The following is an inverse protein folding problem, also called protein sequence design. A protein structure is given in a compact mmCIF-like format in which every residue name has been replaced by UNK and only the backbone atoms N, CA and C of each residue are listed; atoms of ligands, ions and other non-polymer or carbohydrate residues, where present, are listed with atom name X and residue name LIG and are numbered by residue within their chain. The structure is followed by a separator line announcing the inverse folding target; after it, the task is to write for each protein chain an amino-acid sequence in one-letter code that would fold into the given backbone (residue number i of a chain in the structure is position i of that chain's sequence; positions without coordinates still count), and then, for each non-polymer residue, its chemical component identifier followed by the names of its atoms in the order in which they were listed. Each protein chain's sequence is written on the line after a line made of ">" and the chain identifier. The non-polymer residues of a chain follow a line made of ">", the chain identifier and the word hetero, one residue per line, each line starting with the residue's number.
data_IF_225268351564
#
_entry.id   IF_225268351564
#
_cell.length_a   1.000
_cell.length_b   1.000
_cell.length_c   1.000
_cell.angle_alpha   90.00
_cell.angle_beta   90.00
_cell.angle_gamma   90.00
#
_symmetry.space_group_name_H-M   'P 1'
#
loop_
_entity.id
_entity.type
_entity.pdbx_description
1 polymer ?
#
# COMPACT_ATOMS: atom_id res chain seq x y z
N UNK A 1 13.04 -14.12 24.01
CA UNK A 1 12.06 -14.22 23.06
C UNK A 1 11.83 -15.66 22.88
N UNK A 2 10.35 -16.10 22.96
CA UNK A 2 9.24 -17.61 22.90
C UNK A 2 9.73 -17.62 21.29
N UNK A 3 10.32 -18.68 20.54
CA UNK A 3 10.37 -19.20 19.32
C UNK A 3 9.54 -19.94 18.86
N UNK A 4 8.93 -19.89 17.70
CA UNK A 4 8.17 -21.15 16.89
C UNK A 4 8.94 -21.47 15.78
N UNK A 5 8.95 -22.95 15.97
CA UNK A 5 9.60 -23.79 14.92
C UNK A 5 8.55 -24.00 13.64
N UNK A 6 7.87 -23.35 12.65
CA UNK A 6 8.04 -24.01 10.92
C UNK A 6 8.75 -24.64 10.33
N UNK A 7 8.54 -26.55 10.33
CA UNK A 7 9.50 -27.46 9.98
C UNK A 7 8.92 -27.51 8.55
N UNK A 8 9.64 -26.66 7.44
CA UNK A 8 9.48 -26.89 6.30
C UNK A 8 11.23 -26.36 5.47
N UNK A 9 11.12 -27.51 4.60
CA UNK A 9 13.00 -27.52 3.93
C UNK A 9 13.82 -26.61 3.33
N UNK A 10 15.33 -26.31 3.25
CA UNK A 10 16.48 -25.59 3.02
C UNK A 10 16.69 -23.68 3.06
N UNK A 11 17.35 -22.91 3.76
CA UNK A 11 17.56 -21.57 4.53
C UNK A 11 17.00 -21.23 5.49
N UNK A 12 17.82 -21.07 6.42
CA UNK A 12 17.72 -19.95 7.80
C UNK A 12 17.72 -18.20 7.22
N UNK A 13 16.48 -18.02 7.49
CA UNK A 13 16.16 -16.21 7.57
C UNK A 13 16.11 -15.32 8.53
N UNK A 14 17.34 -15.05 8.99
CA UNK A 14 16.91 -13.18 9.88
C UNK A 14 16.48 -12.60 8.96
N UNK A 15 15.11 -12.25 8.19
CA UNK A 15 14.56 -11.01 7.48
C UNK A 15 14.68 -9.91 8.55
N UNK A 16 16.11 -8.99 8.75
CA UNK A 16 16.35 -7.66 9.33
C UNK A 16 17.80 -7.43 8.05
N UNK A 17 17.45 -6.64 7.55
CA UNK A 17 18.38 -5.97 6.64
C UNK A 17 19.89 -6.21 6.41
N UNK A 18 20.94 -6.65 5.59
CA UNK A 18 21.80 -6.92 6.02
C UNK A 18 22.61 -8.03 6.70
N UNK A 19 22.65 -8.80 6.51
CA UNK A 19 23.78 -10.03 7.39
C UNK A 19 25.20 -9.47 7.08
N UNK A 20 25.74 -9.11 8.00
CA UNK A 20 27.21 -9.36 8.15
C UNK A 20 27.79 -10.61 8.75
N UNK A 21 28.87 -11.43 7.95
CA UNK A 21 29.77 -12.28 8.66
C UNK A 21 28.53 -13.80 9.42
N UNK A 22 28.34 -14.96 8.92
CA UNK A 22 28.06 -15.71 9.44
C UNK A 22 29.10 -16.55 9.18
N UNK A 23 29.59 -17.38 10.69
CA UNK A 23 30.54 -18.35 10.33
C UNK A 23 30.25 -19.69 9.73
N UNK A 24 31.04 -19.99 9.04
CA UNK A 24 30.81 -21.11 7.90
C UNK A 24 30.63 -22.93 8.68
N UNK A 25 29.48 -23.06 8.87
CA UNK A 25 29.12 -24.51 9.23
C UNK A 25 29.68 -25.53 8.12
N UNK A 26 29.98 -26.48 7.88
CA UNK A 26 30.17 -27.76 6.79
C UNK A 26 28.73 -28.70 7.36
N UNK A 27 28.17 -28.91 6.34
CA UNK A 27 26.95 -29.32 6.08
C UNK A 27 27.32 -31.06 5.51
N UNK A 28 27.72 -31.55 6.25
CA UNK A 28 27.95 -33.44 6.18
C UNK A 28 26.70 -33.58 5.59
N UNK A 29 26.88 -34.60 4.64
CA UNK A 29 25.55 -34.98 3.79
C UNK A 29 24.46 -35.75 4.83
N UNK A 30 23.29 -35.03 4.76
CA UNK A 30 21.93 -35.37 5.23
C UNK A 30 20.71 -34.72 5.10
N UNK A 31 19.67 -34.00 4.68
CA UNK A 31 18.68 -33.92 4.78
C UNK A 31 18.86 -32.16 5.58
N UNK A 32 19.45 -31.17 5.31
CA UNK A 32 18.97 -29.73 6.01
C UNK A 32 17.93 -29.46 6.19
N UNK A 33 17.49 -29.36 7.57
CA UNK A 33 16.52 -28.53 8.06
C UNK A 33 16.59 -27.12 8.09
N UNK A 34 15.45 -26.53 7.54
CA UNK A 34 15.55 -25.03 7.61
C UNK A 34 14.68 -24.99 9.41
N UNK A 35 15.12 -24.02 10.07
CA UNK A 35 14.30 -23.61 10.91
C UNK A 35 14.25 -22.14 10.77
N UNK A 36 12.95 -21.49 10.56
CA UNK A 36 12.80 -20.31 10.56
C UNK A 36 12.26 -19.51 12.07
N UNK A 37 13.18 -18.93 12.30
CA UNK A 37 13.38 -18.15 13.51
C UNK A 37 12.18 -17.34 13.16
N UNK A 38 10.75 -17.15 13.15
CA UNK A 38 9.80 -16.63 13.51
C UNK A 38 9.80 -15.62 14.85
N UNK A 39 10.21 -14.50 14.44
CA UNK A 39 10.71 -13.13 15.71
C UNK A 39 8.75 -13.03 15.76
N UNK A 40 8.20 -13.56 17.28
CA UNK A 40 6.95 -12.84 17.45
C UNK A 40 7.02 -12.18 19.05
N UNK A 41 6.54 -11.00 19.24
CA UNK A 41 6.15 -9.99 20.50
C UNK A 41 6.75 -11.27 21.73
N UNK A 42 7.48 -11.19 22.10
CA UNK A 42 7.56 -12.19 23.83
C UNK A 42 6.62 -11.60 24.97
N UNK A 43 5.95 -10.83 24.79
CA UNK A 43 4.22 -10.46 25.14
C UNK A 43 3.35 -9.90 24.56
N UNK A 44 2.03 -10.79 24.54
CA UNK A 44 1.06 -10.02 24.32
C UNK A 44 -0.48 -9.71 24.79
N UNK A 45 0.00 -8.39 25.04
CA UNK A 45 -1.12 -7.67 26.68
C UNK A 45 -2.39 -7.57 25.73
N UNK A 46 -3.24 -7.30 24.83
CA UNK A 46 -4.33 -7.34 24.00
C UNK A 46 -4.10 -8.31 22.56
N UNK A 47 -5.41 -9.24 22.61
CA UNK A 47 -6.33 -9.88 20.93
C UNK A 47 -7.28 -8.85 20.67
N UNK A 48 -7.84 -8.96 19.70
CA UNK A 48 -8.81 -8.58 19.02
C UNK A 48 -8.96 -8.94 17.43
N UNK A 49 -10.29 -9.30 17.17
CA UNK A 49 -10.56 -9.66 15.64
C UNK A 49 -10.99 -8.25 15.14
N UNK A 50 -10.07 -7.82 14.26
CA UNK A 50 -10.96 -6.35 13.56
C UNK A 50 -11.10 -7.20 11.98
N UNK A 51 -12.35 -6.33 11.06
CA UNK A 51 -12.68 -6.99 10.05
C UNK A 51 -11.89 -8.57 9.74
N UNK A 52 -12.26 -9.44 10.42
CA UNK A 52 -11.85 -10.93 10.58
C UNK A 52 -10.39 -11.37 10.23
N UNK A 53 -9.46 -10.11 10.74
CA UNK A 53 -8.03 -10.54 10.87
C UNK A 53 -7.55 -10.76 12.92
N UNK A 54 -6.83 -10.95 12.83
CA UNK A 54 -6.56 -11.19 14.44
C UNK A 54 -5.65 -9.98 14.51
N UNK A 55 -5.78 -9.41 15.65
CA UNK A 55 -4.88 -8.23 15.64
C UNK A 55 -4.74 -8.32 17.41
N UNK A 56 -2.73 -7.97 17.29
CA UNK A 56 -2.72 -7.86 18.51
C UNK A 56 -1.46 -7.00 18.96
N UNK A 57 -1.26 -6.76 20.12
CA UNK A 57 -0.40 -5.54 20.72
C UNK A 57 0.72 -6.00 21.76
N UNK A 58 1.61 -4.92 22.22
CA UNK A 58 1.83 -4.82 23.12
C UNK A 58 2.59 -4.00 24.04
N UNK A 59 2.20 -4.10 24.90
CA UNK A 59 2.33 -2.71 26.11
C UNK A 59 0.51 -2.20 26.42
N UNK A 60 0.59 -0.80 25.80
CA UNK A 60 -0.69 -0.22 26.45
C UNK A 60 -1.89 -0.57 25.28
N UNK A 61 -2.95 -0.98 25.59
CA UNK A 61 -4.56 -0.68 24.74
C UNK A 61 -4.17 0.38 23.64
N UNK A 62 -4.89 -0.27 22.34
CA UNK A 62 -4.33 1.23 21.62
C UNK A 62 -5.53 2.10 21.88
N UNK A 63 -5.44 3.13 21.05
CA UNK A 63 -6.37 4.13 21.69
C UNK A 63 -7.26 3.63 20.19
N UNK A 64 -9.04 3.81 20.86
CA UNK A 64 -10.19 3.64 19.65
C UNK A 64 -10.10 4.45 18.76
N UNK A 65 -9.20 5.62 18.39
CA UNK A 65 -9.28 6.01 17.01
C UNK A 65 -8.10 4.82 15.97
N UNK A 66 -6.85 4.85 17.13
CA UNK A 66 -6.19 3.86 16.21
C UNK A 66 -6.22 2.39 16.06
N UNK A 67 -7.84 1.92 16.73
CA UNK A 67 -8.10 0.53 16.33
C UNK A 67 -9.33 0.49 15.22
N UNK A 68 -10.07 1.72 14.87
CA UNK A 68 -10.61 2.13 14.29
C UNK A 68 -10.18 2.56 12.82
N UNK A 69 -8.62 2.88 12.61
CA UNK A 69 -7.68 2.92 12.02
C UNK A 69 -7.46 1.91 10.77
N UNK A 70 -7.25 0.80 12.25
CA UNK A 70 -6.47 -0.29 11.04
C UNK A 70 -7.65 -0.90 10.84
N UNK A 71 -8.74 -1.30 11.74
CA UNK A 71 -10.18 -2.15 11.46
C UNK A 71 -10.51 -1.63 9.79
N UNK A 72 -10.81 -0.14 9.39
CA UNK A 72 -10.95 -0.07 8.13
C UNK A 72 -10.23 0.51 7.27
N UNK A 73 -9.17 0.46 7.52
CA UNK A 73 -7.68 0.07 6.48
C UNK A 73 -7.97 -1.04 6.16
N UNK A 74 -8.02 -2.23 7.16
CA UNK A 74 -8.40 -3.93 6.86
C UNK A 74 -9.91 -4.21 5.72
N UNK A 75 -10.67 -3.49 6.22
CA UNK A 75 -12.27 -3.41 5.49
C UNK A 75 -11.84 -3.23 4.26
N UNK A 76 -10.93 -2.59 3.77
CA UNK A 76 -10.66 -1.54 2.35
C UNK A 76 -9.88 -2.49 1.71
N UNK A 77 -8.86 -3.80 2.22
CA UNK A 77 -7.93 -4.40 1.04
C UNK A 77 -8.97 -5.27 0.32
N UNK A 78 -8.43 -5.45 -0.82
CA UNK A 78 -9.10 -5.90 -1.61
C UNK A 78 -9.08 -7.97 -1.40
N UNK A 79 -9.80 -8.34 -1.53
CA UNK A 79 -10.25 -9.82 -1.60
C UNK A 79 -9.50 -10.80 -2.06
N UNK A 80 -9.15 -10.68 -3.42
CA UNK A 80 -8.14 -11.03 -4.34
C UNK A 80 -6.91 -11.04 -3.98
N UNK A 81 -6.10 -9.90 -3.31
CA UNK A 81 -5.12 -10.02 -2.38
C UNK A 81 -4.81 -11.04 -0.97
N UNK A 82 -5.95 -10.80 -0.56
CA UNK A 82 -6.30 -11.05 0.97
C UNK A 82 -6.47 -13.16 0.83
N UNK A 83 -6.56 -13.20 -0.93
CA UNK A 83 -6.84 -14.66 -0.76
C UNK A 83 -5.53 -15.37 -1.10
N UNK A 84 -4.12 -14.73 -1.52
CA UNK A 84 -3.22 -15.76 -1.41
C UNK A 84 -2.25 -14.71 -0.64
N UNK A 85 -2.61 -13.65 0.53
CA UNK A 85 -1.28 -12.81 1.08
C UNK A 85 -1.96 -12.88 2.81
N UNK A 86 -2.79 -13.49 3.14
CA UNK A 86 -4.03 -13.45 4.71
C UNK A 86 -2.43 -13.36 5.37
N UNK A 87 -2.36 -12.79 5.97
CA UNK A 87 -1.43 -12.98 7.69
C UNK A 87 -1.96 -13.68 8.98
N UNK A 88 -0.82 -13.96 9.27
CA UNK A 88 -1.43 -15.16 10.54
C UNK A 88 -1.86 -14.35 11.61
N UNK A 89 -1.27 -13.16 11.84
CA UNK A 89 -1.68 -12.40 12.67
C UNK A 89 -0.89 -10.33 12.50
N UNK A 90 -2.10 -9.66 12.99
CA UNK A 90 -1.16 -8.34 12.82
C UNK A 90 -1.15 -7.66 14.22
N UNK A 91 0.57 -7.26 14.22
CA UNK A 91 1.03 -6.91 15.49
C UNK A 91 0.60 -5.55 15.45
N UNK A 92 0.51 -4.76 16.33
CA UNK A 92 0.45 -3.48 16.72
C UNK A 92 1.65 -2.78 17.46
N UNK A 93 2.95 -2.38 17.44
CA UNK A 93 3.68 -2.56 18.32
C UNK A 93 4.39 -0.96 18.41
N UNK A 94 4.61 -0.49 19.72
CA UNK A 94 5.43 1.15 19.57
C UNK A 94 6.82 0.98 18.94
N UNK A 95 7.76 0.01 18.49
CA UNK A 95 8.94 0.01 17.98
C UNK A 95 9.04 -1.64 17.84
N UNK A 96 9.91 -1.33 16.84
CA UNK A 96 10.72 -3.07 16.58
C UNK A 96 12.49 -2.54 16.00
N UNK A 97 13.38 -3.59 16.82
CA UNK A 97 14.78 -3.34 16.75
C UNK A 97 15.15 -3.68 15.15
N UNK A 98 14.09 -3.82 14.05
CA UNK A 98 14.57 -4.34 12.93
C UNK A 98 14.14 -3.08 11.96
N UNK A 99 13.41 -2.05 12.64
CA UNK A 99 12.86 -0.94 11.87
C UNK A 99 13.53 -0.04 11.76
N UNK A 100 13.89 0.44 10.74
CA UNK A 100 14.33 1.93 10.40
C UNK A 100 13.84 2.99 10.57
N UNK A 101 14.31 4.12 10.75
CA UNK A 101 13.36 5.40 11.21
C UNK A 101 12.52 5.61 10.00
N UNK A 102 11.38 6.20 10.34
CA UNK A 102 10.13 6.39 9.37
C UNK A 102 9.23 5.00 8.59
N UNK A 103 9.79 3.25 9.01
CA UNK A 103 9.21 2.93 8.53
C UNK A 103 8.25 2.58 9.34
N UNK A 104 6.44 2.70 9.04
CA UNK A 104 5.62 2.41 9.23
C UNK A 104 4.56 0.97 9.74
N UNK A 105 5.46 0.02 8.64
CA UNK A 105 4.98 -1.44 8.60
C UNK A 105 6.27 -2.17 8.28
N UNK A 106 6.14 -3.71 8.49
CA UNK A 106 7.17 -4.56 8.15
C UNK A 106 6.18 -6.45 8.59
N UNK A 107 6.83 -6.66 7.63
CA UNK A 107 6.04 -8.15 7.24
C UNK A 107 7.75 -9.24 8.23
N UNK A 108 7.52 -9.65 8.77
CA UNK A 108 8.19 -11.10 9.59
C UNK A 108 7.84 -12.47 9.50
N UNK A 109 8.00 -13.21 8.28
CA UNK A 109 7.80 -14.17 7.78
C UNK A 109 5.82 -14.27 7.77
N UNK A 110 4.94 -15.02 8.29
CA UNK A 110 3.78 -14.80 7.75
C UNK A 110 3.18 -14.00 9.01
N UNK A 111 3.58 -12.80 9.51
CA UNK A 111 2.97 -11.97 10.43
C UNK A 111 3.24 -10.65 10.02
N UNK A 112 2.63 -9.44 10.25
CA UNK A 112 2.70 -8.03 9.90
C UNK A 112 2.81 -7.16 11.18
N UNK A 113 3.69 -6.10 11.18
CA UNK A 113 4.20 -5.62 12.43
C UNK A 113 4.15 -3.83 11.96
N UNK A 114 2.81 -3.39 12.64
CA UNK A 114 2.24 -2.09 12.24
C UNK A 114 2.99 -1.33 13.13
N UNK A 115 3.54 -0.12 13.12
CA UNK A 115 4.28 0.59 14.29
C UNK A 115 3.49 1.96 14.75
N UNK A 116 2.98 1.96 15.99
CA UNK A 116 2.28 3.01 16.45
C UNK A 116 2.49 4.09 16.26
N UNK A 117 3.96 4.75 16.32
CA UNK A 117 4.61 6.05 16.18
C UNK A 117 4.27 6.72 14.73
N UNK A 118 4.41 5.83 13.37
CA UNK A 118 4.15 6.07 12.29
C UNK A 118 2.68 6.64 12.12
N UNK A 119 1.38 5.66 12.87
CA UNK A 119 0.08 5.90 12.57
C UNK A 119 -0.75 6.81 12.98
N UNK A 120 -0.04 7.89 13.85
CA UNK A 120 -0.74 9.13 14.68
C UNK A 120 -1.26 10.20 13.97
N UNK A 121 -0.75 10.59 12.57
CA UNK A 121 -0.57 11.18 11.91
C UNK A 121 -0.76 10.80 10.68
N UNK A 122 -1.31 9.76 10.25
CA UNK A 122 -1.95 8.82 8.91
C UNK A 122 -3.20 8.66 8.45
N UNK A 123 -3.17 8.37 7.22
CA UNK A 123 -4.70 8.54 7.02
C UNK A 123 -5.52 7.15 6.33
N UNK A 124 -6.42 6.49 6.34
CA UNK A 124 -7.08 4.84 6.34
C UNK A 124 -6.02 4.41 4.73
N UNK A 125 -5.81 5.77 3.79
CA UNK A 125 -5.45 5.17 2.75
C UNK A 125 -3.91 4.57 2.52
N UNK A 126 -2.84 5.98 3.51
CA UNK A 126 -1.80 5.43 3.74
C UNK A 126 -1.54 4.14 4.87
N UNK A 127 -2.50 3.55 5.76
CA UNK A 127 -2.16 2.24 6.43
C UNK A 127 -2.94 1.16 5.48
N UNK A 128 -3.92 1.40 4.08
CA UNK A 128 -4.42 0.48 3.00
C UNK A 128 -2.91 0.21 2.17
N UNK A 129 -2.12 1.00 1.88
CA UNK A 129 -1.37 1.38 1.12
C UNK A 129 0.20 0.90 2.02
N UNK A 130 0.63 0.76 3.49
CA UNK A 130 1.39 -0.37 3.94
C UNK A 130 1.44 -1.31 4.31
N UNK A 131 -0.35 -1.86 4.34
CA UNK A 131 -0.68 -3.28 4.34
C UNK A 131 -0.87 -3.96 3.06
N UNK A 132 -1.30 -3.36 2.23
CA UNK A 132 -0.74 -4.11 0.97
C UNK A 132 0.25 -3.98 0.55
N UNK A 133 1.51 -3.42 1.12
CA UNK A 133 2.89 -3.82 0.30
C UNK A 133 2.99 -4.94 1.35
N UNK A 134 3.22 -5.02 3.10
CA UNK A 134 3.17 -5.75 4.21
C UNK A 134 3.30 -7.43 3.40
N UNK A 135 1.66 -7.34 2.71
CA UNK A 135 0.92 -8.72 2.62
C UNK A 135 1.77 -9.14 1.62
N UNK A 136 2.05 -8.36 0.53
CA UNK A 136 2.78 -8.79 -0.58
C UNK A 136 4.20 -9.62 -0.04
N UNK A 137 4.83 -9.10 0.97
CA UNK A 137 5.57 -9.67 1.59
C UNK A 137 5.31 -10.99 2.28
N UNK A 138 4.07 -11.01 2.76
CA UNK A 138 3.79 -12.36 3.32
C UNK A 138 3.54 -13.24 2.52
N UNK A 139 2.93 -12.98 0.90
CA UNK A 139 2.65 -14.03 0.08
C UNK A 139 4.10 -14.47 -0.46
N UNK A 140 5.15 -13.45 -0.69
CA UNK A 140 6.30 -14.02 -0.97
C UNK A 140 6.74 -14.73 -0.19
N UNK A 141 6.69 -14.94 1.61
CA UNK A 141 7.07 -15.67 2.22
C UNK A 141 6.10 -17.10 2.01
N UNK A 142 5.01 -17.43 2.04
CA UNK A 142 4.87 -18.15 2.00
C UNK A 142 4.45 -18.86 0.40
N UNK A 143 4.87 -18.17 -0.75
CA UNK A 143 5.97 -18.58 -1.76
C UNK A 143 6.98 -19.13 -1.49
N UNK A 144 8.14 -18.91 -0.49
CA UNK A 144 9.40 -20.00 -0.14
C UNK A 144 9.08 -20.52 0.57
N UNK A 145 8.24 -20.89 1.69
CA UNK A 145 8.16 -22.26 2.30
C UNK A 145 7.42 -23.22 1.21
N UNK A 146 6.65 -23.06 0.31
CA UNK A 146 6.08 -24.00 -0.36
C UNK A 146 7.19 -23.78 -1.74
N UNK A 147 8.00 -23.60 -1.70
CA UNK A 147 9.73 -23.50 -2.81
C UNK A 147 10.91 -24.58 -1.53
N UNK A 148 11.46 -25.13 -2.33
CA UNK A 148 12.63 -25.69 -2.10
C UNK A 148 13.95 -24.66 -2.49
N UNK A 149 14.00 -23.55 -1.56
CA UNK A 149 14.81 -22.16 -2.12
C UNK A 149 15.95 -22.38 -2.40
N UNK A 150 17.10 -22.16 -3.13
CA UNK A 150 18.84 -22.36 -3.40
C UNK A 150 18.90 -21.48 -2.20
N UNK A 151 20.11 -22.08 -2.21
CA UNK A 151 21.09 -21.40 -0.76
C UNK A 151 21.73 -19.89 -1.57
N UNK A 152 20.96 -18.79 -0.78
CA UNK A 152 21.06 -17.14 -1.20
C UNK A 152 21.14 -16.42 0.11
N UNK A 153 21.81 -15.75 -0.52
CA UNK A 153 21.86 -14.92 0.70
C UNK A 153 20.32 -13.77 1.16
N UNK A 154 19.26 -13.88 0.05
CA UNK A 154 18.17 -13.72 -0.19
C UNK A 154 17.49 -14.50 -1.19
N UNK A 155 16.92 -15.65 0.21
CA UNK A 155 16.02 -16.96 -0.64
C UNK A 155 15.00 -16.31 -1.26
N UNK A 156 13.64 -15.26 -0.34
CA UNK A 156 12.72 -14.46 -1.07
C UNK A 156 12.81 -14.21 -2.85
N UNK A 157 14.26 -13.40 -3.00
CA UNK A 157 14.41 -13.10 -4.45
C UNK A 157 14.88 -14.31 -5.44
N UNK A 158 14.73 -15.27 -5.04
CA UNK A 158 15.07 -17.06 -5.51
C UNK A 158 13.93 -17.56 -5.81
N UNK A 159 12.47 -17.18 -5.24
CA UNK A 159 10.96 -17.56 -4.90
C UNK A 159 11.04 -17.66 -6.69
N UNK A 160 9.93 -18.94 -7.44
CA UNK A 160 9.42 -19.01 -8.64
C UNK A 160 8.79 -17.87 -8.54
N UNK A 161 7.94 -17.25 -7.63
CA UNK A 161 7.00 -15.92 -7.70
C UNK A 161 7.44 -14.18 -8.22
N UNK A 162 9.10 -14.40 -6.82
CA UNK A 162 9.31 -13.50 -7.50
C UNK A 162 10.00 -13.09 -8.98
N UNK A 163 10.78 -14.48 -8.88
CA UNK A 163 11.62 -14.69 -10.27
C UNK A 163 10.43 -14.59 -11.60
N UNK A 164 9.28 -15.05 -11.72
CA UNK A 164 8.20 -14.63 -12.16
C UNK A 164 7.96 -13.21 -12.61
N UNK A 165 7.67 -12.30 -11.78
CA UNK A 165 7.34 -11.15 -10.97
C UNK A 165 8.83 -10.50 -12.13
N UNK A 166 10.11 -10.82 -11.82
CA UNK A 166 11.36 -10.05 -12.05
C UNK A 166 11.05 -10.21 -14.07
N UNK A 167 11.16 -11.45 -14.05
CA UNK A 167 11.22 -11.67 -15.64
C UNK A 167 9.93 -11.06 -16.52
N UNK A 168 8.91 -10.81 -15.54
CA UNK A 168 8.18 -10.42 -16.71
C UNK A 168 8.22 -8.36 -17.06
N UNK A 169 8.86 -7.65 -15.66
CA UNK A 169 9.24 -6.70 -15.65
C UNK A 169 10.77 -6.09 -16.05
N UNK A 170 11.43 -6.83 -16.50
CA UNK A 170 12.48 -6.73 -16.84
C UNK A 170 13.85 -6.70 -15.92
N UNK A 171 13.54 -7.28 -14.48
CA UNK A 171 14.55 -7.43 -14.08
C UNK A 171 15.19 -8.34 -14.38
N UNK A 172 17.08 -7.88 -14.00
CA UNK A 172 17.73 -9.23 -14.63
C UNK A 172 18.89 -9.52 -13.57
N UNK A 173 18.80 -10.75 -13.88
CA UNK A 173 20.09 -11.01 -12.44
C UNK A 173 21.88 -11.28 -13.15
N UNK A 174 22.86 -10.49 -12.65
CA UNK A 174 24.17 -10.50 -12.82
C UNK A 174 24.55 -11.08 -11.70
N UNK A 175 24.68 -12.19 -11.37
CA UNK A 175 25.52 -12.79 -10.35
C UNK A 175 24.42 -12.86 -9.15
N UNK A 176 24.86 -12.81 -7.87
CA UNK A 176 23.54 -12.39 -6.91
C UNK A 176 22.84 -11.36 -6.87
N UNK A 177 23.41 -10.07 -7.80
CA UNK A 177 22.61 -9.06 -8.10
C UNK A 177 21.48 -9.05 -8.78
N UNK A 178 20.38 -8.50 -8.38
CA UNK A 178 19.54 -7.75 -9.22
C UNK A 178 19.72 -6.23 -9.69
N UNK A 179 19.32 -6.39 -10.83
CA UNK A 179 19.09 -4.76 -12.01
C UNK A 179 18.29 -4.70 -12.53
N UNK A 180 17.38 -3.30 -13.06
CA UNK A 180 16.79 -2.79 -13.50
C UNK A 180 17.27 -1.67 -14.18
N UNK A 181 16.82 -1.63 -15.86
CA UNK A 181 17.20 -1.10 -16.56
C UNK A 181 16.86 0.65 -16.28
N UNK A 182 17.15 1.82 -16.01
CA UNK A 182 16.49 2.93 -15.92
C UNK A 182 15.57 3.31 -17.28
N UNK A 183 14.30 3.89 -16.95
CA UNK A 183 13.88 4.28 -15.29
C UNK A 183 13.55 3.21 -14.57
N UNK A 184 14.10 2.37 -13.65
CA UNK A 184 13.91 1.39 -12.79
C UNK A 184 13.09 1.65 -11.38
N UNK A 185 11.84 0.72 -11.15
CA UNK A 185 11.43 0.60 -10.25
C UNK A 185 10.04 1.15 -10.28
N UNK A 186 9.43 0.33 -9.60
CA UNK A 186 8.04 1.08 -8.92
C UNK A 186 8.17 2.74 -8.66
N UNK A 187 8.69 2.70 -7.27
CA UNK A 187 9.63 3.36 -6.94
C UNK A 187 10.60 3.86 -6.43
N UNK A 188 11.22 4.39 -5.68
CA UNK A 188 12.80 4.57 -5.67
C UNK A 188 13.24 3.85 -4.68
N UNK A 189 12.28 3.20 -3.68
CA UNK A 189 12.41 1.83 -2.97
C UNK A 189 12.25 0.48 -3.34
N UNK A 190 11.02 0.60 -4.45
CA UNK A 190 10.65 -0.78 -5.02
C UNK A 190 12.20 -0.40 -6.25
N UNK A 191 12.82 0.05 -6.61
CA UNK A 191 13.85 0.13 -7.38
C UNK A 191 15.48 -0.82 -6.84
N UNK A 192 15.59 -0.72 -5.12
CA UNK A 192 16.04 -1.97 -4.96
C UNK A 192 16.31 -3.29 -5.04
N UNK A 193 15.67 -3.83 -5.29
CA UNK A 193 14.62 -5.21 -5.53
C UNK A 193 13.71 -5.86 -6.32
N UNK A 194 13.67 -6.71 -6.82
CA UNK A 194 12.59 -7.18 -7.53
C UNK A 194 11.36 -7.85 -6.58
N UNK A 195 12.09 -7.88 -5.21
CA UNK A 195 11.34 -8.19 -4.10
C UNK A 195 10.08 -7.28 -3.55
N UNK A 196 10.81 -5.89 -3.14
CA UNK A 196 10.48 -4.33 -2.94
C UNK A 196 9.57 -3.76 -4.14
N UNK A 197 9.93 -4.29 -5.33
CA UNK A 197 9.32 -3.89 -6.23
C UNK A 197 7.60 -4.44 -6.70
N UNK A 198 7.57 -5.70 -6.55
CA UNK A 198 6.06 -5.98 -6.16
C UNK A 198 5.94 -5.34 -5.20
N UNK A 199 6.23 -5.66 -4.25
CA UNK A 199 5.05 -5.24 -3.02
C UNK A 199 4.78 -3.74 -3.52
N UNK A 200 5.73 -2.75 -3.84
CA UNK A 200 5.58 -1.73 -3.77
C UNK A 200 4.56 -1.38 -5.53
N UNK A 201 4.81 -2.35 -6.21
CA UNK A 201 3.50 -2.37 -7.54
C UNK A 201 2.19 -2.63 -6.99
N UNK A 202 2.48 -3.69 -6.12
CA UNK A 202 0.73 -3.83 -5.76
C UNK A 202 0.50 -3.31 -4.97
N UNK A 203 0.69 -2.69 -4.18
CA UNK A 203 0.48 -1.63 -2.92
C UNK A 203 -0.04 -0.46 -3.65
N UNK A 204 0.93 0.38 -4.72
CA UNK A 204 0.29 1.13 -5.59
C UNK A 204 -0.77 0.74 -6.39
N UNK A 205 -0.95 -0.48 -7.07
CA UNK A 205 -2.63 -0.71 -7.95
C UNK A 205 -3.11 -0.75 -6.57
N UNK A 206 -3.50 -1.68 -5.48
CA UNK A 206 -4.46 -1.31 -4.79
C UNK A 206 -5.14 -0.40 -4.30
N UNK A 207 -3.77 1.07 -3.80
CA UNK A 207 -4.59 2.44 -3.44
C UNK A 207 -4.39 2.71 -4.81
N UNK A 208 -4.66 2.52 -5.73
CA UNK A 208 -4.97 3.48 -7.20
C UNK A 208 -4.28 4.28 -7.03
N UNK A 209 -2.90 4.33 -6.59
CA UNK A 209 -1.86 5.45 -6.63
C UNK A 209 -0.94 5.69 -8.00
N UNK A 210 -1.69 6.79 -8.78
CA UNK A 210 -1.57 7.42 -10.03
C UNK A 210 0.34 8.58 -9.59
N UNK A 211 0.64 8.51 -8.42
CA UNK A 211 1.47 9.39 -8.56
C UNK A 211 2.77 8.72 -8.60
N UNK A 212 2.87 7.92 -8.50
CA UNK A 212 4.03 6.48 -9.09
C UNK A 212 3.24 6.32 -10.28
N UNK A 213 4.31 6.83 -12.17
CA UNK A 213 3.45 5.98 -12.95
C UNK A 213 3.99 4.42 -12.91
N UNK A 214 3.05 3.79 -12.61
CA UNK A 214 3.63 1.77 -12.43
C UNK A 214 3.36 1.66 -14.04
N UNK A 215 4.21 0.80 -14.50
CA UNK A 215 4.38 0.40 -16.09
C UNK A 215 3.25 -0.34 -16.56
N UNK A 216 2.96 -0.72 -17.67
CA UNK A 216 2.38 -1.96 -18.36
C UNK A 216 2.59 -2.81 -17.84
N UNK A 217 3.59 -3.68 -18.00
CA UNK A 217 4.67 -4.85 -17.56
C UNK A 217 3.90 -5.44 -16.03
N UNK A 218 4.27 -4.18 -14.73
CA UNK A 218 3.78 -4.21 -13.47
C UNK A 218 2.27 -5.11 -13.60
N UNK A 219 1.53 -3.94 -13.97
CA UNK A 219 0.05 -3.75 -14.18
C UNK A 219 -0.79 -5.50 -14.87
N UNK A 220 -0.04 -5.86 -15.59
CA UNK A 220 -0.40 -6.46 -16.56
C UNK A 220 -0.37 -8.19 -15.40
N UNK A 221 1.13 -7.64 -14.76
CA UNK A 221 1.81 -9.34 -13.94
C UNK A 221 0.59 -9.43 -12.77
N UNK A 222 0.11 -8.20 -11.99
CA UNK A 222 -0.53 -7.94 -10.98
C UNK A 222 -2.25 -8.63 -11.41
N UNK A 223 -2.39 -8.36 -12.44
CA UNK A 223 -3.66 -8.35 -13.15
C UNK A 223 -4.24 -10.02 -13.12
N UNK A 224 -2.93 -10.41 -13.78
CA UNK A 224 -3.02 -11.80 -14.14
C UNK A 224 -2.25 -13.14 -12.96
N UNK A 225 -1.60 -12.50 -12.10
CA UNK A 225 -1.62 -13.56 -10.96
C UNK A 225 -2.55 -13.00 -9.75
N UNK A 226 -3.47 -12.06 -9.88
CA UNK A 226 -4.19 -11.79 -8.36
C UNK A 226 -5.59 -12.47 -9.65
N UNK A 227 -5.43 -12.40 -11.16
CA UNK A 227 -7.31 -12.68 -11.37
C UNK A 227 -8.29 -11.80 -11.62
N UNK A 228 -7.37 -10.26 -11.47
CA UNK A 228 -8.31 -9.81 -11.13
C UNK A 228 -8.07 -8.12 -11.37
N UNK A 229 -9.10 -7.31 -12.02
CA UNK A 229 -9.17 -5.79 -12.64
C UNK A 229 -8.38 -5.20 -11.66
N UNK A 230 -7.54 -4.22 -12.60
CA UNK A 230 -7.25 -2.70 -11.55
C UNK A 230 -8.05 -2.05 -10.72
N UNK A 231 -9.69 -1.94 -11.54
CA UNK A 231 -10.57 -1.46 -10.79
C UNK A 231 -10.80 -2.00 -9.72
N UNK A 232 -11.12 -3.56 -9.47
CA UNK A 232 -11.47 -4.56 -8.79
C UNK A 232 -10.10 -4.28 -7.45
N UNK A 233 -9.23 -4.75 -8.00
CA UNK A 233 -7.75 -4.36 -6.69
C UNK A 233 -8.30 -2.72 -5.97
N UNK A 234 -8.28 -1.98 -7.39
CA UNK A 234 -8.33 -0.49 -6.05
C UNK A 234 -9.64 -0.60 -4.75
N UNK A 235 -10.66 -1.34 -5.30
CA UNK A 235 -12.00 -1.52 -4.57
C UNK A 235 -12.82 -0.07 -4.26
N UNK A 236 -13.02 0.77 -5.42
CA UNK A 236 -13.25 1.73 -5.42
C UNK A 236 -12.93 2.93 -4.33
N UNK A 237 -11.33 2.88 -4.61
CA UNK A 237 -10.56 4.15 -3.91
C UNK A 237 -10.83 5.36 -4.81
N UNK A 238 -10.52 6.15 -4.38
CA UNK A 238 -10.21 7.43 -5.09
C UNK A 238 -9.46 7.61 -6.12
N UNK A 239 -9.43 7.72 -7.53
CA UNK A 239 -8.44 7.92 -8.76
C UNK A 239 -7.66 8.96 -8.54
N UNK A 240 -6.16 9.03 -8.48
CA UNK A 240 -5.42 9.78 -8.85
C UNK A 240 -4.22 9.79 -9.82
N UNK A 241 -4.58 10.91 -11.08
CA UNK A 241 -3.54 10.69 -12.31
C UNK A 241 -2.47 10.67 -11.96
N UNK A 242 -1.78 10.15 -13.52
CA UNK A 242 -0.07 10.47 -13.39
C UNK A 242 0.53 10.94 -14.05
N UNK A 243 1.58 11.60 -13.40
CA UNK A 243 1.82 11.60 -12.02
C UNK A 243 1.02 13.00 -11.87
N UNK A 244 0.69 12.15 -10.03
CA UNK A 244 0.02 13.12 -9.07
C UNK A 244 1.48 13.82 -8.04
N UNK A 245 1.32 14.56 -7.12
CA UNK A 245 1.68 14.72 -6.31
C UNK A 245 0.74 15.05 -4.77
N UNK A 246 0.77 14.22 -3.84
CA UNK A 246 0.02 14.58 -2.36
C UNK A 246 0.39 16.21 -1.96
N UNK A 247 -0.88 16.93 -1.97
CA UNK A 247 -0.57 18.65 -1.78
C UNK A 247 -1.30 18.09 0.18
N UNK A 248 -0.46 18.94 0.88
CA UNK A 248 -0.72 19.13 2.72
C UNK A 248 -1.27 20.63 2.16
N UNK A 249 -2.16 21.04 3.02
CA UNK A 249 -2.91 22.50 2.74
C UNK A 249 -3.27 22.46 4.66
N UNK A 250 -2.80 23.94 5.23
CA UNK A 250 -3.54 24.32 5.88
C UNK A 250 -4.29 24.70 6.10
N UNK A 251 -5.37 24.88 4.71
CA UNK A 251 -6.35 25.04 4.72
C UNK A 251 -7.22 24.49 3.74
N UNK A 252 -8.74 24.38 4.09
CA UNK A 252 -9.61 23.23 3.42
C UNK A 252 -10.02 23.53 2.57
N UNK A 253 -9.27 22.43 1.26
CA UNK A 253 -9.21 23.01 -0.14
C UNK A 253 -10.63 21.99 -0.51
N UNK A 254 -11.88 22.54 -0.04
CA UNK A 254 -12.90 21.89 -0.04
C UNK A 254 -14.12 22.44 0.57
N UNK A 255 -15.61 22.94 -0.03
CA UNK A 255 -16.52 22.93 0.76
C UNK A 255 -17.01 22.22 1.67
N UNK A 256 -16.72 22.43 3.36
CA UNK A 256 -16.91 22.19 4.23
C UNK A 256 -18.22 21.83 4.57
N UNK A 257 -19.37 22.79 4.27
CA UNK A 257 -20.93 22.59 4.19
C UNK A 257 -21.19 21.41 3.29
N UNK A 258 -20.43 21.29 2.07
CA UNK A 258 -20.82 19.88 1.33
C UNK A 258 -20.51 18.85 1.25
N UNK A 259 -19.66 18.76 2.99
CA UNK A 259 -19.02 17.35 3.23
C UNK A 259 -20.37 16.20 3.36
N UNK A 260 -20.39 14.90 3.01
CA UNK A 260 -21.67 14.10 3.35
C UNK A 260 -21.27 13.96 5.20
N UNK A 261 -22.22 13.79 5.71
CA UNK A 261 -22.60 13.16 6.97
C UNK A 261 -21.92 11.61 7.12
N UNK A 262 -20.61 11.36 8.14
CA UNK A 262 -20.16 10.10 8.33
C UNK A 262 -19.58 10.23 9.84
N UNK A 263 -19.31 8.60 10.39
CA UNK A 263 -18.11 9.11 11.51
C UNK A 263 -16.72 9.24 11.27
N UNK A 264 -16.59 8.90 9.97
CA UNK A 264 -14.99 9.27 9.87
C UNK A 264 -14.98 10.05 8.53
N UNK A 265 -13.57 10.99 8.64
CA UNK A 265 -13.61 11.49 7.25
C UNK A 265 -12.19 11.62 6.98
N UNK A 266 -11.64 11.72 5.91
CA UNK A 266 -10.81 11.97 5.19
C UNK A 266 -10.31 12.74 4.15
N UNK A 267 -9.46 13.85 3.85
CA UNK A 267 -9.17 14.43 2.96
C UNK A 267 -8.02 13.95 2.28
N UNK A 268 -8.21 13.94 1.11
CA UNK A 268 -7.34 13.70 0.31
C UNK A 268 -7.16 14.89 -0.96
N UNK A 269 -5.81 15.56 -0.90
CA UNK A 269 -5.50 16.53 -2.43
C UNK A 269 -4.10 16.29 -3.28
N UNK A 270 -4.71 16.49 -4.46
CA UNK A 270 -3.47 15.91 -5.32
C UNK A 270 -3.53 16.90 -6.69
N UNK A 271 -2.24 17.37 -6.83
CA UNK A 271 -2.18 18.29 -8.02
C UNK A 271 -2.02 16.86 -9.06
N UNK A 272 -2.60 17.16 -10.13
CA UNK A 272 -2.31 16.77 -11.29
C UNK A 272 -1.30 17.41 -12.68
N UNK A 273 -0.63 16.93 -12.34
CA UNK A 273 0.36 17.54 -13.42
C UNK A 273 0.16 17.54 -14.82
N UNK A 274 -1.21 17.28 -15.43
CA UNK A 274 -1.70 17.68 -16.40
C UNK A 274 -1.97 19.35 -16.57
N UNK A 275 -1.90 19.85 -17.22
CA UNK A 275 -2.57 21.54 -17.22
C UNK A 275 -4.17 21.43 -17.52
N UNK A 276 -4.76 22.26 -17.10
CA UNK A 276 -5.86 22.26 -17.28
C UNK A 276 -6.71 22.22 -18.59
N UNK A 277 -7.72 21.17 -18.91
CA UNK A 277 -8.58 20.74 -19.68
C UNK A 277 -9.69 20.82 -20.06
N UNK A 278 -11.18 21.82 -20.72
CA UNK A 278 -12.05 20.80 -20.49
C UNK A 278 -13.03 20.00 -19.99
N UNK A 279 -12.07 18.73 -20.51
CA UNK A 279 -12.84 17.20 -20.25
C UNK A 279 -12.20 16.74 -19.21
N UNK A 280 -11.35 17.50 -18.18
CA UNK A 280 -11.19 16.83 -16.74
C UNK A 280 -12.60 16.52 -16.08
N UNK A 281 -13.28 16.60 -16.11
CA UNK A 281 -14.34 16.63 -15.18
C UNK A 281 -15.46 14.92 -15.59
N UNK A 282 -15.73 15.15 -17.08
CA UNK A 282 -16.00 13.99 -17.19
C UNK A 282 -15.28 12.64 -17.55
N UNK A 283 -13.77 13.25 -17.74
CA UNK A 283 -12.87 11.72 -17.30
C UNK A 283 -13.14 11.27 -16.43
N UNK A 284 -13.07 12.32 -14.94
CA UNK A 284 -13.13 11.93 -13.60
C UNK A 284 -14.04 10.89 -13.20
N UNK A 285 -15.42 11.49 -13.74
CA UNK A 285 -16.70 11.09 -13.73
C UNK A 285 -16.84 9.72 -14.28
N UNK A 286 -15.90 9.48 -15.56
CA UNK A 286 -15.98 8.01 -15.71
C UNK A 286 -14.80 7.51 -15.05
N UNK A 287 -13.94 7.69 -14.58
CA UNK A 287 -12.85 6.92 -14.00
C UNK A 287 -13.15 6.23 -12.61
N UNK A 288 -14.02 7.12 -11.94
CA UNK A 288 -14.88 7.24 -10.59
C UNK A 288 -15.82 5.87 -10.73
N UNK A 289 -16.59 6.30 -12.23
CA UNK A 289 -17.98 5.11 -12.63
C UNK A 289 -17.44 3.70 -12.54
N UNK A 290 -16.33 3.85 -13.07
CA UNK A 290 -15.83 2.34 -13.51
C UNK A 290 -14.98 1.64 -12.25
N UNK A 291 -14.70 2.52 -11.16
CA UNK A 291 -14.00 1.89 -9.90
C UNK A 291 -16.20 1.86 -8.81
N UNK A 292 -16.94 2.06 -9.67
CA UNK A 292 -17.98 1.46 -8.94
C UNK A 292 -18.11 2.59 -7.98
N UNK A 293 -17.96 4.14 -8.30
CA UNK A 293 -18.07 5.01 -7.58
C UNK A 293 -19.04 6.06 -8.37
N UNK A 294 -20.19 6.13 -8.03
CA UNK A 294 -21.14 6.98 -8.85
C UNK A 294 -21.59 7.97 -8.23
N UNK A 295 -21.54 9.27 -9.30
CA UNK A 295 -22.34 10.43 -9.18
C UNK A 295 -22.05 11.73 -10.25
N UNK A 296 -21.95 12.80 -9.65
CA UNK A 296 -21.71 13.78 -11.50
C UNK A 296 -21.59 14.95 -10.70
N UNK A 297 -20.29 15.61 -11.54
CA UNK A 297 -19.65 16.86 -11.13
C UNK A 297 -20.57 18.47 -12.02
N UNK A 298 -20.58 18.72 -10.83
CA UNK A 298 -21.59 20.32 -11.99
C UNK A 298 -20.69 21.88 -11.41
N UNK A 299 -20.49 22.25 -12.43
CA UNK A 299 -19.84 23.47 -12.19
C UNK A 299 -20.28 24.23 -11.03
N UNK A 300 -19.09 24.48 -10.46
CA UNK A 300 -20.10 25.68 -9.17
C UNK A 300 -19.70 27.03 -9.68
N UNK A 301 -21.22 27.46 -9.42
CA UNK A 301 -21.25 29.57 -9.72
C UNK A 301 -20.11 29.70 -8.62
N UNK A 302 -18.72 29.98 -9.20
CA UNK A 302 -17.39 30.97 -8.81
C UNK A 302 -16.98 31.87 -9.71
N UNK A 303 -16.79 32.90 -10.10
CA UNK A 303 -16.09 34.11 -11.04
C UNK A 303 -14.84 34.25 -10.70
N UNK A 304 -14.18 33.79 -9.27
CA UNK A 304 -12.89 33.36 -8.65
C UNK A 304 -12.10 32.64 -9.21
N UNK A 305 -13.14 31.31 -8.83
CA UNK A 305 -12.41 30.19 -9.65
C UNK A 305 -12.56 29.12 -10.19
N UNK A 306 -12.27 28.88 -11.11
CA UNK A 306 -13.41 27.90 -12.32
C UNK A 306 -12.84 26.36 -11.29
N UNK A 307 -14.37 26.27 -10.76
CA UNK A 307 -14.30 24.51 -10.02
C UNK A 307 -15.24 23.88 -10.19
N UNK A 308 -15.10 22.90 -10.36
CA UNK A 308 -16.39 21.32 -10.01
C UNK A 308 -16.28 20.69 -8.86
N UNK A 309 -17.33 20.51 -8.72
CA UNK A 309 -17.91 20.01 -7.20
C UNK A 309 -19.09 18.87 -7.32
N UNK A 310 -19.04 17.72 -6.66
CA UNK A 310 -20.13 16.39 -7.13
C UNK A 310 -19.71 15.63 -5.69
N UNK A 311 -20.88 15.28 -5.38
CA UNK A 311 -21.16 14.04 -3.97
C UNK A 311 -21.55 12.69 -4.94
N UNK A 312 -20.01 12.12 -4.39
CA UNK A 312 -20.35 10.19 -4.72
C UNK A 312 -20.39 9.29 -3.80
N UNK A 313 -20.74 8.20 -4.58
CA UNK A 313 -21.39 6.90 -3.69
C UNK A 313 -20.69 5.70 -4.42
N UNK A 314 -20.32 4.87 -3.22
CA UNK A 314 -19.68 3.22 -2.97
C UNK A 314 -21.07 2.60 -2.80
N UNK A 315 -20.97 1.39 -3.07
CA UNK A 315 -22.31 0.44 -2.57
C UNK A 315 -22.40 0.32 -1.65
N UNK A 316 -21.65 -0.22 -0.73
CA UNK A 316 -21.22 -0.21 0.81
C UNK A 316 -21.28 0.90 1.72
N UNK A 317 -21.89 2.23 1.03
CA UNK A 317 -22.36 3.91 2.15
C UNK A 317 -21.26 4.60 2.28
N UNK A 318 -20.12 4.10 1.41
CA UNK A 318 -18.88 5.17 1.54
C UNK A 318 -19.55 6.28 0.57
N UNK A 319 -19.50 7.47 1.38
CA UNK A 319 -19.68 8.65 0.16
C UNK A 319 -18.03 9.46 0.06
N UNK A 320 -18.17 10.58 -1.07
CA UNK A 320 -17.18 11.16 -1.30
C UNK A 320 -17.91 12.21 -1.43
N UNK A 321 -16.73 13.30 -1.32
CA UNK A 321 -17.28 15.01 -1.69
C UNK A 321 -15.93 14.87 -2.71
N UNK A 322 -15.77 15.02 -4.35
CA UNK A 322 -14.74 15.37 -5.10
C UNK A 322 -15.34 16.34 -5.72
N UNK A 323 -13.81 17.34 -5.73
CA UNK A 323 -13.83 18.81 -6.10
C UNK A 323 -12.98 18.63 -7.19
N UNK A 324 -12.72 19.52 -8.18
CA UNK A 324 -11.44 19.69 -9.21
C UNK A 324 -11.75 21.33 -9.59
N UNK A 325 -10.28 21.81 -8.98
CA UNK A 325 -10.03 22.81 -8.86
C UNK A 325 -8.97 23.56 -10.38
N UNK A 326 -9.58 24.43 -10.73
CA UNK A 326 -8.44 25.34 -11.90
C UNK A 326 -8.14 26.36 -10.67
N UNK A 327 -6.87 26.31 -10.36
CA UNK A 327 -6.11 27.93 -9.43
C UNK A 327 -5.36 28.43 -10.41
N UNK A 328 -4.96 28.47 -11.53
CA UNK A 328 -4.05 29.28 -12.48
C UNK A 328 -4.35 30.50 -12.96
N UNK A 329 -5.74 30.82 -12.78
CA UNK A 329 -5.89 32.32 -12.57
C UNK A 329 -6.71 32.73 -11.47
N UNK A 330 -6.59 32.02 -10.56
CA UNK A 330 -7.56 32.25 -9.33
C UNK A 330 -6.97 33.66 -8.32
N UNK A 331 -7.71 34.70 -8.60
CA UNK A 331 -7.44 35.72 -7.48
C UNK A 331 -6.90 35.56 -6.11
N UNK A 332 -5.82 35.86 -5.71
CA UNK A 332 -5.53 35.80 -4.34
C UNK A 332 -4.55 34.84 -4.05
N UNK A 333 -4.14 34.06 -5.04
CA UNK A 333 -3.13 32.88 -4.88
C UNK A 333 -1.55 33.34 -5.15
N UNK A 334 -0.69 33.78 -4.33
CA UNK A 334 0.43 34.11 -4.64
C UNK A 334 1.35 32.67 -5.32
N UNK A 335 1.66 33.21 -7.10
CA UNK A 335 2.13 31.62 -7.95
C UNK A 335 1.39 30.44 -7.82
N UNK A 336 -0.22 30.57 -8.44
CA UNK A 336 -1.07 29.44 -8.09
C UNK A 336 -0.55 28.20 -9.15
N UNK A 337 -0.41 26.69 -8.96
CA UNK A 337 -0.03 25.85 -9.45
C UNK A 337 -0.74 25.85 -10.65
N UNK A 338 0.27 25.80 -11.98
CA UNK A 338 -0.52 25.52 -13.20
C UNK A 338 -1.35 24.35 -13.66
N UNK A 339 -1.66 23.12 -12.53
CA UNK A 339 -1.84 22.04 -12.30
C UNK A 339 -3.47 21.92 -12.17
N UNK A 340 -3.98 20.77 -12.29
CA UNK A 340 -5.62 20.96 -11.72
C UNK A 340 -5.06 20.30 -10.44
N UNK A 341 -6.25 20.99 -9.13
CA UNK A 341 -6.22 19.82 -8.31
C UNK A 341 -7.57 19.34 -8.09
N UNK A 342 -7.46 17.77 -7.67
CA UNK A 342 -8.18 16.98 -7.02
C UNK A 342 -8.21 16.99 -5.98
N UNK A 343 -9.37 17.09 -5.10
CA UNK A 343 -10.08 17.02 -3.50
C UNK A 343 -10.81 15.82 -3.52
N UNK A 344 -10.52 15.22 -2.89
CA UNK A 344 -11.47 13.87 -2.27
C UNK A 344 -11.65 14.26 -0.61
N UNK A 345 -13.09 14.46 -0.10
CA UNK A 345 -13.15 13.82 1.06
C UNK A 345 -14.26 13.03 0.95
N UNK A 346 -13.79 11.72 1.80
CA UNK A 346 -14.08 10.44 1.68
C UNK A 346 -14.79 10.07 2.81
N UNK A 347 -16.32 9.87 3.48
CA UNK A 347 -16.89 9.83 4.39
C UNK A 347 -17.73 8.25 4.67
N UNK A 348 -16.99 7.84 5.61
CA UNK A 348 -17.54 6.42 6.30
C UNK A 348 -18.82 6.23 6.83
N UNK A 349 -20.00 5.48 6.87
CA UNK A 349 -21.12 5.47 7.63
C UNK A 349 -21.29 5.42 8.73
#
# INVERSE_FOLDING_TARGET
>A
MPRLAIVVAAAVLAAGCRVGDLPDVPVAGGTAEIVYEIEVPARVDWRRTLAGFEVAGVDTEPTPALVGLVERALEELPDELLAVARPRTIYVVSSHERAEPGTGALAIGPDVYLLEGSLADTTTFDVVRLLAHELTHVHQFAALVASTPASSDDPLATTPLVTEFADATGWRRDGDRWRLAEPGGTTRYGATSPVEDMAEAVASVVVGDGATPIDGARVRWIVDHLGASTDALAAGRPWTPAPAVRYEADAALYDADAVPPGRHREVLVYGASAPWRAGVPDELVRRLAARGIRGDLLRVDDDAVERYAGRFHRADGVSFLVEVWNLRNAPGYVDPPDETLLTFVVAWP
#
